data_IF_381843179808
#
_entry.id   IF_381843179808
#
_cell.length_a   1.000
_cell.length_b   1.000
_cell.length_c   1.000
_cell.angle_alpha   90.00
_cell.angle_beta   90.00
_cell.angle_gamma   90.00
#
_symmetry.space_group_name_H-M   'P 1'
#
loop_
_entity.id
_entity.type
_entity.pdbx_description
1 polymer ?
#
# COMPACT_ATOMS: atom_id res chain seq x y z
N UNK A 1 5.23 6.00 -14.57
CA UNK A 1 3.72 5.69 -13.66
C UNK A 1 4.77 6.63 -12.36
N UNK A 2 4.03 6.76 -11.45
CA UNK A 2 4.56 7.26 -9.80
C UNK A 2 4.38 5.54 -8.95
N UNK A 3 4.77 5.46 -7.67
CA UNK A 3 5.03 4.41 -7.11
C UNK A 3 4.73 5.59 -5.73
N UNK A 4 3.54 5.33 -4.97
CA UNK A 4 3.02 5.59 -3.56
C UNK A 4 3.65 5.00 -2.32
N UNK A 5 4.43 5.08 -1.77
CA UNK A 5 5.45 4.06 -0.81
C UNK A 5 5.35 4.84 0.39
N UNK A 6 4.47 5.82 0.53
CA UNK A 6 3.76 6.47 1.74
C UNK A 6 5.05 7.82 1.65
N UNK A 7 5.40 8.51 3.26
CA UNK A 7 6.22 9.47 3.65
C UNK A 7 7.20 9.37 4.54
N UNK A 8 8.23 9.88 4.61
CA UNK A 8 8.68 9.30 6.23
C UNK A 8 8.47 10.28 7.20
N UNK A 9 7.71 10.29 8.09
CA UNK A 9 7.65 10.90 9.43
C UNK A 9 8.03 10.76 10.59
N UNK A 10 9.24 11.45 11.27
CA UNK A 10 9.93 10.89 12.63
C UNK A 10 8.51 10.42 13.62
N UNK A 11 7.63 11.16 13.30
CA UNK A 11 6.24 11.19 14.64
C UNK A 11 5.42 9.78 13.91
N UNK A 12 5.98 9.10 13.02
CA UNK A 12 4.58 8.43 12.41
C UNK A 12 4.84 7.02 13.54
N UNK A 13 3.53 6.74 14.10
CA UNK A 13 3.51 5.82 14.92
C UNK A 13 2.69 4.40 14.45
N UNK A 14 1.57 4.94 13.61
CA UNK A 14 0.95 4.19 12.99
C UNK A 14 0.96 2.72 11.88
N UNK A 15 1.45 3.99 10.74
CA UNK A 15 2.57 3.66 9.94
C UNK A 15 3.69 3.62 9.43
N UNK A 16 4.06 2.83 9.20
CA UNK A 16 5.70 2.75 8.63
C UNK A 16 6.02 3.78 7.80
N UNK A 17 5.60 4.10 6.67
CA UNK A 17 5.06 5.73 6.45
C UNK A 17 4.04 6.32 6.19
N UNK A 18 4.12 7.62 6.09
CA UNK A 18 2.44 7.98 6.13
C UNK A 18 2.03 8.55 4.84
N UNK A 19 0.49 7.90 4.33
CA UNK A 19 0.40 7.94 3.46
C UNK A 19 0.13 9.22 2.89
N UNK A 20 -0.13 10.20 3.43
CA UNK A 20 -0.55 11.62 3.00
C UNK A 20 -1.03 11.81 1.68
N UNK A 21 -2.19 12.02 1.11
CA UNK A 21 -2.88 11.30 0.58
C UNK A 21 -3.39 12.87 -0.07
N UNK A 22 -3.24 14.19 0.59
CA UNK A 22 -3.12 15.25 0.49
C UNK A 22 -2.24 15.88 -0.88
N UNK A 23 -1.12 15.26 -0.30
CA UNK A 23 0.37 15.23 -1.63
C UNK A 23 0.08 14.20 -2.95
N UNK A 24 -0.52 13.16 -2.97
CA UNK A 24 -1.27 12.34 -3.64
C UNK A 24 -1.81 13.12 -4.66
N UNK A 25 -2.69 13.60 -4.48
CA UNK A 25 -3.78 14.97 -4.94
C UNK A 25 -3.32 16.06 -5.51
N UNK A 26 -2.43 16.71 -4.84
CA UNK A 26 -1.64 17.31 -5.57
C UNK A 26 -0.92 17.09 -6.67
N UNK A 27 0.13 15.91 -6.65
CA UNK A 27 0.94 15.25 -7.59
C UNK A 27 -0.49 14.80 -9.06
N UNK A 28 -1.65 14.19 -8.63
CA UNK A 28 -2.56 14.18 -9.65
C UNK A 28 -2.99 15.12 -10.63
N UNK A 29 -3.41 16.69 -9.89
CA UNK A 29 -4.15 17.15 -10.01
C UNK A 29 -3.06 18.19 -10.96
N UNK A 30 -1.32 18.03 -10.69
CA UNK A 30 -0.42 18.55 -11.58
C UNK A 30 -0.01 18.02 -13.51
N UNK A 31 -0.37 16.47 -12.71
CA UNK A 31 0.09 15.49 -13.59
C UNK A 31 -0.39 14.53 -13.94
N UNK A 32 -2.67 15.28 -14.47
CA UNK A 32 -3.36 13.50 -14.67
C UNK A 32 -3.25 12.88 -15.36
N UNK A 33 -2.15 12.95 -16.73
CA UNK A 33 -1.79 11.62 -17.52
C UNK A 33 -0.95 10.84 -17.00
N UNK A 34 -0.21 11.07 -15.77
CA UNK A 34 0.86 9.71 -15.26
C UNK A 34 0.09 8.98 -13.96
N UNK A 35 -0.13 8.19 -14.95
CA UNK A 35 -1.06 6.79 -13.44
C UNK A 35 -0.20 6.56 -11.62
N UNK A 36 -0.55 6.44 -11.26
CA UNK A 36 0.05 6.61 -9.86
C UNK A 36 -0.75 5.10 -8.70
N UNK A 37 0.42 4.58 -8.70
CA UNK A 37 0.62 2.93 -8.41
C UNK A 37 0.88 3.57 -6.64
N UNK A 38 -0.14 2.62 -5.52
CA UNK A 38 -0.27 2.79 -4.14
C UNK A 38 0.76 1.41 -3.66
N UNK A 39 1.63 1.32 -3.23
CA UNK A 39 2.08 0.28 -2.15
C UNK A 39 1.79 0.22 -0.76
N UNK A 40 0.82 -0.46 -0.51
CA UNK A 40 0.24 -0.67 0.93
C UNK A 40 1.22 -0.96 1.72
N UNK A 41 1.72 -2.09 1.39
CA UNK A 41 3.19 -2.94 2.01
C UNK A 41 3.55 -1.85 2.56
N UNK A 42 4.11 -0.91 1.90
CA UNK A 42 5.40 -0.19 2.45
C UNK A 42 5.16 0.99 3.25
N UNK A 43 3.75 1.62 2.94
CA UNK A 43 2.84 2.38 3.57
C UNK A 43 2.84 1.93 5.28
N UNK A 44 2.02 0.68 5.09
CA UNK A 44 1.73 0.14 6.41
C UNK A 44 2.51 -0.12 7.51
N UNK A 45 3.34 -1.42 6.72
CA UNK A 45 5.03 -1.66 7.52
C UNK A 45 4.50 -2.99 8.39
N UNK A 46 3.18 -3.35 8.39
CA UNK A 46 2.44 -4.53 9.02
C UNK A 46 1.44 -4.86 8.29
N UNK A 47 1.27 -6.43 8.28
CA UNK A 47 -0.14 -7.08 7.57
C UNK A 47 -1.33 -6.81 8.32
N UNK A 48 -1.51 -6.09 9.50
CA UNK A 48 -3.28 -5.94 9.94
C UNK A 48 -3.20 -4.60 9.11
N UNK A 49 -2.64 -3.81 8.94
CA UNK A 49 -2.85 -2.64 8.41
C UNK A 49 -2.56 -2.29 6.93
N UNK A 50 -2.53 -3.49 6.34
CA UNK A 50 -2.46 -3.09 4.15
C UNK A 50 -4.30 -2.92 4.11
N UNK A 51 -5.03 -3.96 4.58
CA UNK A 51 -5.95 -3.51 3.74
C UNK A 51 -6.49 -2.42 3.88
N UNK A 52 -6.48 -1.80 5.14
CA UNK A 52 -6.84 -0.10 5.42
C UNK A 52 -6.38 0.58 4.18
N UNK A 53 -4.99 0.46 4.46
CA UNK A 53 -4.18 1.38 3.63
C UNK A 53 -4.96 1.21 1.64
N UNK A 54 -5.19 -0.20 1.55
CA UNK A 54 -5.97 -0.67 0.24
C UNK A 54 -6.73 0.52 0.20
N UNK A 55 -7.73 0.20 1.21
CA UNK A 55 -9.23 0.70 1.19
C UNK A 55 -9.26 2.32 1.02
N UNK A 56 -8.35 3.33 1.43
CA UNK A 56 -7.93 4.23 1.07
C UNK A 56 -7.44 4.62 0.34
N UNK A 57 -6.30 4.12 -0.30
CA UNK A 57 -5.87 3.74 -1.81
C UNK A 57 -7.16 3.89 -2.91
N UNK A 58 -8.16 2.94 -2.56
CA UNK A 58 -9.46 2.68 -3.46
C UNK A 58 -10.60 4.28 -3.27
N UNK A 59 -10.23 4.68 -2.55
CA UNK A 59 -11.44 5.84 -1.84
C UNK A 59 -10.42 6.93 -2.41
N UNK A 60 -9.24 7.08 -2.77
CA UNK A 60 -8.59 8.36 -3.50
C UNK A 60 -8.72 7.96 -5.08
N UNK A 61 -8.95 6.78 -5.51
CA UNK A 61 -8.77 6.46 -6.75
C UNK A 61 -7.56 6.05 -7.97
N UNK A 62 -6.65 5.45 -7.05
CA UNK A 62 -5.46 5.35 -7.37
C UNK A 62 -5.45 4.04 -8.51
N UNK A 63 -4.15 4.33 -9.31
CA UNK A 63 -4.78 3.27 -10.82
C UNK A 63 -4.45 2.24 -10.46
N UNK A 64 -3.64 1.55 -9.48
CA UNK A 64 -3.30 0.07 -8.99
C UNK A 64 -2.29 0.24 -7.60
N UNK A 65 -2.31 -1.17 -7.32
CA UNK A 65 -1.39 -1.38 -6.15
C UNK A 65 -0.54 -2.36 -6.68
N UNK A 66 0.54 -2.28 -5.54
CA UNK A 66 1.49 -2.97 -5.77
C UNK A 66 1.81 -3.89 -4.22
N UNK A 67 1.45 -5.11 -4.04
CA UNK A 67 1.32 -5.49 -2.80
C UNK A 67 2.58 -6.65 -2.30
N UNK A 68 3.24 -6.91 -1.49
CA UNK A 68 4.77 -7.81 -1.34
C UNK A 68 4.08 -9.01 -0.72
N UNK A 69 4.34 -9.93 -1.15
CA UNK A 69 3.48 -11.86 -1.23
C UNK A 69 4.74 -12.47 -0.88
N UNK A 70 5.19 -13.43 0.07
CA UNK A 70 5.56 -14.31 0.53
C UNK A 70 5.06 -15.68 0.53
N UNK A 71 5.60 -16.97 0.32
CA UNK A 71 4.78 -17.83 0.83
C UNK A 71 5.34 -18.36 2.41
N UNK A 72 6.01 -17.81 2.63
CA UNK A 72 6.42 -17.98 3.97
C UNK A 72 7.14 -16.39 4.62
N UNK A 73 5.81 -15.79 4.68
CA UNK A 73 6.74 -14.26 5.32
C UNK A 73 7.28 -13.98 6.08
N UNK A 74 7.51 -14.96 7.26
CA UNK A 74 8.73 -14.65 8.16
C UNK A 74 9.71 -15.35 8.08
N UNK A 75 9.90 -15.88 6.81
CA UNK A 75 11.22 -16.17 5.91
C UNK A 75 11.28 -15.33 4.80
N UNK A 76 11.03 -13.88 4.97
CA UNK A 76 11.50 -13.35 3.49
C UNK A 76 12.53 -12.42 4.04
N UNK A 77 13.73 -12.13 3.00
CA UNK A 77 14.91 -11.54 2.97
C UNK A 77 14.95 -10.12 3.68
N UNK A 78 13.55 -9.54 3.42
CA UNK A 78 13.62 -8.11 4.05
C UNK A 78 11.99 -7.57 3.92
N UNK A 79 11.94 -7.05 4.65
CA UNK A 79 10.15 -6.80 5.28
C UNK A 79 9.27 -7.97 5.57
N UNK A 80 9.64 -8.92 6.23
CA UNK A 80 8.88 -10.09 6.70
C UNK A 80 7.81 -9.59 7.53
N UNK A 81 7.67 -8.25 7.97
CA UNK A 81 6.27 -7.93 8.73
C UNK A 81 5.59 -7.60 7.82
N UNK A 82 5.29 -6.94 6.69
CA UNK A 82 4.55 -6.20 5.72
C UNK A 82 3.80 -7.15 4.97
N UNK A 83 5.39 -8.68 4.80
CA UNK A 83 4.78 -9.84 3.47
C UNK A 83 3.52 -10.16 3.56
N UNK A 84 2.59 -10.13 2.80
CA UNK A 84 0.96 -11.39 2.60
C UNK A 84 2.12 -12.79 2.35
N UNK A 85 1.34 -13.99 2.74
CA UNK A 85 1.40 -14.88 1.89
C UNK A 85 0.31 -15.47 1.49
N UNK A 86 -0.15 -16.26 0.25
CA UNK A 86 -0.71 -16.17 -1.19
C UNK A 86 -1.84 -16.42 -0.62
N UNK A 87 -2.44 -17.21 0.53
CA UNK A 87 -4.10 -17.69 0.93
C UNK A 87 -4.31 -16.12 1.62
N UNK A 88 -3.02 -14.94 2.22
CA UNK A 88 -4.04 -13.52 2.71
C UNK A 88 -4.33 -12.73 1.86
N UNK A 89 -3.32 -13.03 0.95
CA UNK A 89 -3.04 -11.68 -0.24
C UNK A 89 -4.77 -12.46 -1.42
N UNK A 90 -4.79 -13.42 -1.09
CA UNK A 90 -6.36 -13.89 -1.77
C UNK A 90 -7.67 -13.69 -1.41
N UNK A 91 -7.16 -13.45 -0.02
CA UNK A 91 -8.37 -13.01 0.61
C UNK A 91 -8.40 -11.45 0.89
N UNK A 92 -7.72 -10.75 0.48
CA UNK A 92 -7.25 -9.10 0.46
C UNK A 92 -8.18 -9.07 -0.59
N UNK A 93 -7.93 -9.76 -1.97
CA UNK A 93 -8.20 -9.23 -3.12
C UNK A 93 -9.79 -9.31 -3.11
N UNK A 94 -10.47 -10.26 -2.40
CA UNK A 94 -12.15 -11.08 -2.30
C UNK A 94 -12.71 -10.00 -1.23
N UNK A 95 -11.89 -9.13 0.17
CA UNK A 95 -12.23 -8.35 0.87
C UNK A 95 -12.14 -7.49 0.11
N UNK A 96 -11.83 -7.12 -0.99
CA UNK A 96 -11.28 -5.63 -1.90
C UNK A 96 -12.50 -5.28 -2.80
N UNK A 97 -12.84 -6.47 -3.07
CA UNK A 97 -13.80 -6.31 -4.17
C UNK A 97 -13.44 -6.52 -5.24
N UNK A 98 -11.91 -6.57 -5.39
CA UNK A 98 -10.86 -7.41 -6.57
C UNK A 98 -11.05 -9.01 -6.79
N UNK A 99 -10.44 -8.96 -8.02
CA UNK A 99 -10.74 -10.22 -8.82
C UNK A 99 -9.07 -11.16 -8.98
#
# INVERSE_FOLDING_TARGET
KLIHRGFFLEDSKKYRNQPRWDLVKKIRNKYPEIPIICDPSHIAGKRTLIQRVCEQALEEQIDGLMIEVHHKPNQALSDAQQQLCPKKFKKLLLNLGLK
#
